data_IF_909920634031
#
_entry.id   IF_909920634031
#
_cell.length_a   1.000
_cell.length_b   1.000
_cell.length_c   1.000
_cell.angle_alpha   90.00
_cell.angle_beta   90.00
_cell.angle_gamma   90.00
#
_symmetry.space_group_name_H-M   'P 1'
#
loop_
_entity.id
_entity.type
_entity.pdbx_description
1 polymer ?
#
# COMPACT_ATOMS: atom_id res chain seq x y z
N UNK A 1 -34.89 13.56 6.46
CA UNK A 1 -34.30 14.53 4.99
C UNK A 1 -34.41 13.33 4.11
N UNK A 2 -33.20 12.36 4.55
CA UNK A 2 -32.46 10.83 4.33
C UNK A 2 -33.72 10.27 3.38
N UNK A 3 -34.96 10.22 4.45
CA UNK A 3 -35.59 9.00 4.08
C UNK A 3 -36.75 9.35 2.90
N UNK A 4 -36.72 10.89 2.61
CA UNK A 4 -37.41 11.23 0.79
C UNK A 4 -36.59 11.33 0.00
N UNK A 5 -34.99 10.91 0.19
CA UNK A 5 -34.03 10.78 -1.04
C UNK A 5 -33.47 9.25 -0.88
N UNK A 6 -33.99 8.72 -0.25
CA UNK A 6 -33.46 7.20 -0.50
C UNK A 6 -33.94 6.15 -1.69
N UNK A 7 -35.47 6.92 -2.54
CA UNK A 7 -36.07 6.13 -3.51
C UNK A 7 -35.00 6.48 -4.58
N UNK A 8 -34.21 7.82 -4.59
CA UNK A 8 -33.58 8.68 -5.81
C UNK A 8 -32.29 7.82 -5.66
N UNK A 9 -31.91 7.74 -4.42
CA UNK A 9 -30.01 7.56 -4.11
C UNK A 9 -30.47 6.05 -4.34
N UNK A 10 -31.35 5.09 -4.28
CA UNK A 10 -30.75 3.52 -4.53
C UNK A 10 -31.63 3.21 -5.81
N UNK A 11 -32.06 4.10 -6.81
CA UNK A 11 -32.47 4.27 -8.08
C UNK A 11 -31.36 3.48 -9.19
N UNK A 12 -31.33 3.26 -9.71
CA UNK A 12 -29.78 2.16 -11.06
C UNK A 12 -30.23 2.86 -12.13
N UNK A 13 -31.80 3.63 -12.13
CA UNK A 13 -31.57 4.14 -13.21
C UNK A 13 -31.57 5.02 -13.23
N UNK A 14 -31.62 6.45 -12.49
CA UNK A 14 -31.15 7.70 -11.80
C UNK A 14 -28.96 7.31 -11.85
N UNK A 15 -28.52 8.10 -12.47
CA UNK A 15 -27.39 7.75 -13.26
C UNK A 15 -26.40 9.01 -12.34
N UNK A 16 -26.00 8.93 -11.52
CA UNK A 16 -25.00 9.74 -10.43
C UNK A 16 -23.29 10.06 -11.31
N UNK A 17 -22.77 10.98 -10.82
CA UNK A 17 -21.37 11.15 -11.05
C UNK A 17 -20.83 11.76 -9.30
N UNK A 18 -20.06 11.09 -9.10
CA UNK A 18 -19.05 11.84 -7.71
C UNK A 18 -17.76 11.52 -8.16
N UNK A 19 -17.27 12.30 -6.97
CA UNK A 19 -15.36 12.58 -6.77
C UNK A 19 -15.41 11.40 -5.84
N UNK A 20 -14.52 10.18 -6.02
CA UNK A 20 -14.21 9.37 -4.77
C UNK A 20 -15.60 8.78 -4.22
N UNK A 21 -16.37 8.13 -5.11
CA UNK A 21 -17.90 7.50 -4.90
C UNK A 21 -17.81 6.37 -3.68
N UNK A 22 -16.90 5.85 -3.38
CA UNK A 22 -16.88 4.89 -2.46
C UNK A 22 -16.58 5.68 -1.22
N UNK A 23 -16.13 6.70 -0.90
CA UNK A 23 -16.31 7.24 0.59
C UNK A 23 -17.80 7.77 0.79
N UNK A 24 -18.65 8.28 -0.18
CA UNK A 24 -20.32 8.52 -0.18
C UNK A 24 -21.06 7.13 0.36
N UNK A 25 -20.51 6.42 -0.73
CA UNK A 25 -21.05 4.67 -0.18
C UNK A 25 -20.84 4.29 1.18
N UNK A 26 -20.36 4.66 1.54
CA UNK A 26 -19.68 4.34 3.15
C UNK A 26 -20.40 5.17 4.06
N UNK A 27 -20.61 6.39 4.15
CA UNK A 27 -21.72 7.48 4.90
C UNK A 27 -23.20 7.53 4.67
N UNK A 28 -23.43 6.83 3.52
CA UNK A 28 -25.00 6.00 3.29
C UNK A 28 -24.97 5.20 3.71
N UNK A 29 -24.33 3.85 3.41
CA UNK A 29 -24.36 2.90 4.09
C UNK A 29 -24.74 2.46 5.77
N UNK A 30 -24.16 3.59 6.32
CA UNK A 30 -24.16 3.66 7.76
C UNK A 30 -25.84 4.35 8.30
N UNK A 31 -26.48 4.77 6.63
CA UNK A 31 -27.97 5.00 6.73
C UNK A 31 -28.89 4.16 6.34
N UNK A 32 -28.22 3.01 6.34
CA UNK A 32 -29.22 2.16 5.47
C UNK A 32 -29.69 2.24 4.22
N UNK A 33 -28.51 3.10 3.44
CA UNK A 33 -29.02 3.29 2.19
C UNK A 33 -27.94 2.52 1.46
N UNK A 34 -28.21 2.10 0.48
CA UNK A 34 -27.46 1.61 -0.31
C UNK A 34 -27.46 2.54 -1.88
N UNK A 35 -26.51 3.14 -1.77
CA UNK A 35 -26.41 4.12 -2.81
C UNK A 35 -25.86 3.42 -4.45
N UNK A 36 -26.65 3.57 -5.25
CA UNK A 36 -26.42 2.73 -6.61
C UNK A 36 -26.83 3.35 -7.44
N UNK A 37 -26.65 3.48 -8.42
CA UNK A 37 -26.34 4.35 -10.13
C UNK A 37 -25.26 5.63 -10.24
N UNK A 38 -24.09 4.75 -9.74
CA UNK A 38 -23.35 5.15 -9.98
C UNK A 38 -22.79 5.12 -11.38
N UNK A 39 -22.50 6.30 -11.97
CA UNK A 39 -22.21 5.94 -13.04
C UNK A 39 -20.92 6.42 -13.70
N UNK A 40 -20.35 7.49 -12.79
CA UNK A 40 -18.94 7.57 -13.20
C UNK A 40 -18.64 8.40 -11.88
N UNK A 41 -16.84 8.17 -11.67
CA UNK A 41 -16.07 8.65 -10.39
C UNK A 41 -14.96 9.42 -11.61
N UNK A 42 -15.08 10.86 -11.17
CA UNK A 42 -14.07 11.89 -11.54
C UNK A 42 -12.54 11.64 -11.18
N UNK A 43 -12.57 10.78 -9.54
CA UNK A 43 -11.05 10.26 -9.71
C UNK A 43 -10.53 9.07 -10.08
N UNK A 44 -11.25 8.66 -10.42
CA UNK A 44 -11.12 7.26 -11.52
C UNK A 44 -11.13 7.66 -12.83
N UNK A 45 -11.79 8.77 -13.30
CA UNK A 45 -11.55 9.05 -14.98
C UNK A 45 -10.34 10.01 -15.23
N UNK A 46 -10.06 10.81 -13.80
CA UNK A 46 -8.68 11.32 -14.21
C UNK A 46 -7.73 10.10 -14.15
N UNK A 47 -7.24 8.94 -12.85
CA UNK A 47 -6.58 7.59 -12.69
C UNK A 47 -6.37 7.40 -14.26
N UNK A 48 -6.94 6.76 -14.59
CA UNK A 48 -7.26 6.28 -16.27
C UNK A 48 -6.52 7.15 -17.22
N UNK A 49 -6.90 8.02 -17.11
CA UNK A 49 -6.19 9.64 -18.18
C UNK A 49 -4.35 9.69 -17.89
N UNK A 50 -4.58 9.75 -16.58
CA UNK A 50 -3.57 10.29 -16.15
C UNK A 50 -2.76 9.51 -14.86
N UNK A 51 -2.62 8.79 -14.53
CA UNK A 51 -1.98 7.96 -13.45
C UNK A 51 -0.66 8.51 -12.46
N UNK A 52 0.00 9.05 -12.99
CA UNK A 52 1.51 10.39 -12.21
C UNK A 52 0.94 10.71 -11.48
N UNK A 53 -0.37 11.54 -11.67
CA UNK A 53 -0.47 13.11 -11.33
C UNK A 53 -1.35 13.28 -9.81
N UNK A 54 -1.91 14.01 -8.90
CA UNK A 54 -2.87 13.63 -8.31
C UNK A 54 -4.13 13.85 -8.35
N UNK A 55 -5.16 13.19 -7.80
CA UNK A 55 -6.50 12.94 -7.93
C UNK A 55 -7.72 13.83 -7.32
N UNK A 56 -7.27 14.30 -6.63
CA UNK A 56 -8.35 15.48 -5.62
C UNK A 56 -9.17 16.44 -6.69
N UNK A 57 -10.34 16.75 -6.15
CA UNK A 57 -11.13 17.38 -7.31
C UNK A 57 -10.71 18.73 -7.56
N UNK A 58 -9.92 19.61 -6.06
CA UNK A 58 -9.23 20.90 -6.45
C UNK A 58 -8.21 20.75 -7.51
N UNK A 59 -7.27 19.83 -7.47
CA UNK A 59 -6.27 19.67 -8.23
C UNK A 59 -7.06 19.49 -9.75
N UNK A 60 -8.10 18.49 -9.88
CA UNK A 60 -8.46 18.33 -11.64
C UNK A 60 -9.33 19.45 -11.79
N UNK A 61 -9.85 20.68 -11.01
CA UNK A 61 -10.58 22.00 -11.39
C UNK A 61 -9.37 22.81 -11.88
N UNK A 62 -8.17 22.69 -11.26
CA UNK A 62 -7.17 23.59 -11.28
C UNK A 62 -6.89 23.20 -12.87
N UNK A 63 -6.13 22.52 -13.02
CA UNK A 63 -5.25 21.51 -14.43
C UNK A 63 -6.58 21.54 -15.50
N UNK A 64 -7.79 21.17 -15.28
CA UNK A 64 -8.81 20.63 -16.19
C UNK A 64 -9.90 21.71 -16.95
N UNK A 65 -10.27 22.70 -15.43
CA UNK A 65 -10.99 23.84 -15.87
C UNK A 65 -10.45 25.07 -15.15
N UNK A 66 -9.19 25.54 -14.99
CA UNK A 66 -8.63 26.69 -14.76
C UNK A 66 -9.28 27.16 -13.52
N UNK A 67 -9.98 26.48 -12.96
CA UNK A 67 -10.49 26.93 -11.44
C UNK A 67 -9.93 26.68 -10.30
N UNK A 68 -10.00 27.57 -9.73
CA UNK A 68 -9.44 27.49 -7.89
C UNK A 68 -10.62 26.91 -7.40
N UNK A 69 -10.93 26.30 -6.60
CA UNK A 69 -11.56 25.57 -5.70
C UNK A 69 -11.57 25.90 -4.33
N UNK A 70 -13.02 26.28 -3.00
CA UNK A 70 -12.98 26.26 -1.72
C UNK A 70 -11.80 25.29 -0.82
N UNK A 71 -10.72 25.57 -0.24
CA UNK A 71 -10.05 24.12 0.37
C UNK A 71 -10.97 23.93 1.50
N UNK A 72 -11.21 22.26 2.37
CA UNK A 72 -11.43 21.70 2.90
C UNK A 72 -11.04 22.98 4.52
N UNK A 73 -9.88 23.32 4.09
CA UNK A 73 -9.19 24.01 5.24
C UNK A 73 -9.93 25.14 5.02
N UNK A 74 -10.06 25.74 4.56
CA UNK A 74 -10.88 27.04 4.73
C UNK A 74 -11.54 27.49 5.27
N UNK A 75 -12.94 25.91 5.16
CA UNK A 75 -13.55 26.00 6.26
C UNK A 75 -13.50 25.75 7.29
N UNK A 76 -12.87 24.29 7.80
CA UNK A 76 -12.63 23.72 9.04
C UNK A 76 -11.15 24.26 9.62
N UNK A 77 -10.45 24.89 8.88
CA UNK A 77 -8.80 25.18 9.79
C UNK A 77 -7.78 24.18 9.24
N UNK A 78 -6.95 23.91 9.95
CA UNK A 78 -5.88 23.04 10.23
C UNK A 78 -5.26 23.02 11.21
N UNK A 79 -4.49 21.69 11.38
CA UNK A 79 -3.89 20.95 12.45
C UNK A 79 -5.08 20.38 13.71
N UNK A 80 -4.61 20.54 15.41
CA UNK A 80 -5.01 20.83 16.10
C UNK A 80 -6.30 21.02 16.76
N UNK A 81 -6.61 22.74 15.90
CA UNK A 81 -7.69 23.48 15.85
C UNK A 81 -8.98 23.39 14.84
N UNK A 82 -8.27 22.10 13.86
CA UNK A 82 -9.66 21.73 12.93
C UNK A 82 -10.87 21.41 13.80
N UNK A 83 -12.16 22.51 12.93
CA UNK A 83 -12.78 21.88 13.33
C UNK A 83 -13.73 21.15 12.24
N UNK A 84 -14.61 20.12 12.84
CA UNK A 84 -15.28 19.17 12.03
C UNK A 84 -16.58 20.12 11.63
N UNK A 85 -17.04 19.13 10.13
CA UNK A 85 -18.07 19.74 9.16
C UNK A 85 -18.99 20.14 9.63
N UNK A 86 -19.74 19.40 10.68
CA UNK A 86 -21.19 20.04 11.83
C UNK A 86 -20.52 21.53 12.28
N UNK A 87 -19.74 22.08 12.70
CA UNK A 87 -19.06 23.40 13.33
C UNK A 87 -19.68 24.34 12.14
N UNK A 88 -19.21 24.31 11.32
CA UNK A 88 -19.30 24.97 10.09
C UNK A 88 -20.43 25.74 9.96
N UNK A 89 -20.29 27.01 9.65
CA UNK A 89 -21.93 27.80 9.19
C UNK A 89 -22.25 27.25 8.25
N UNK A 90 -23.47 27.04 8.13
CA UNK A 90 -24.45 26.65 7.21
C UNK A 90 -24.39 27.40 6.07
N UNK A 91 -24.12 28.28 5.67
CA UNK A 91 -24.11 29.47 4.28
C UNK A 91 -22.62 29.03 3.78
N UNK A 92 -21.57 29.32 4.51
CA UNK A 92 -20.32 28.42 4.23
C UNK A 92 -20.06 26.85 3.71
N UNK A 93 -20.99 26.26 4.78
CA UNK A 93 -21.08 24.64 4.20
C UNK A 93 -21.91 24.77 2.72
N UNK A 94 -22.87 25.11 2.86
CA UNK A 94 -24.10 25.16 1.17
C UNK A 94 -22.87 25.22 0.57
N UNK A 95 -22.20 26.30 0.40
CA UNK A 95 -21.43 26.96 -0.70
C UNK A 95 -20.41 26.03 -0.68
N UNK A 96 -19.59 25.69 -0.25
CA UNK A 96 -18.83 24.42 -0.05
C UNK A 96 -18.85 23.29 -0.88
N UNK A 97 -20.22 22.62 -0.35
CA UNK A 97 -20.86 21.33 -1.00
C UNK A 97 -21.79 21.09 -2.08
N UNK A 98 -22.10 22.74 -2.80
CA UNK A 98 -22.46 22.66 -3.84
C UNK A 98 -21.50 23.16 -4.99
N UNK A 99 -20.79 23.95 -4.99
CA UNK A 99 -19.14 23.59 -5.61
C UNK A 99 -18.55 22.53 -5.79
N UNK A 100 -18.68 21.73 -4.86
CA UNK A 100 -17.79 20.46 -5.14
C UNK A 100 -18.87 19.45 -5.91
N UNK A 101 -20.52 19.80 -5.97
CA UNK A 101 -21.65 18.89 -6.70
C UNK A 101 -21.03 19.71 -8.28
N UNK A 102 -21.42 21.06 -8.81
CA UNK A 102 -21.10 21.16 -9.42
C UNK A 102 -19.97 21.14 -10.40
N UNK A 103 -18.60 21.57 -9.93
CA UNK A 103 -17.03 21.24 -10.12
C UNK A 103 -16.87 19.89 -10.71
N UNK A 104 -17.41 18.72 -10.23
CA UNK A 104 -17.29 17.38 -10.05
C UNK A 104 -18.29 17.36 -11.16
N UNK A 105 -19.20 17.81 -11.70
CA UNK A 105 -19.44 17.65 -13.07
C UNK A 105 -19.28 18.14 -14.48
N UNK A 106 -19.06 19.33 -13.94
CA UNK A 106 -18.03 20.28 -14.85
C UNK A 106 -16.68 19.34 -15.12
N UNK A 107 -15.98 18.52 -14.56
CA UNK A 107 -14.50 17.65 -14.40
C UNK A 107 -15.24 16.39 -14.82
N UNK A 108 -16.20 15.80 -14.96
CA UNK A 108 -17.02 14.80 -15.34
C UNK A 108 -16.97 15.12 -17.25
N UNK A 109 -17.51 16.62 -17.44
CA UNK A 109 -17.48 16.85 -18.69
C UNK A 109 -16.43 17.16 -19.20
N UNK A 110 -15.51 17.43 -18.72
CA UNK A 110 -13.76 17.71 -19.14
C UNK A 110 -13.07 16.16 -19.65
N UNK A 111 -13.60 15.48 -18.63
CA UNK A 111 -12.30 14.19 -18.50
C UNK A 111 -12.94 13.43 -19.49
N UNK A 112 -14.45 12.83 -19.60
CA UNK A 112 -14.63 11.63 -19.98
C UNK A 112 -14.78 11.39 -21.84
N UNK A 113 -15.06 13.09 -22.17
CA UNK A 113 -14.93 12.65 -23.71
C UNK A 113 -13.23 12.16 -24.31
N UNK A 114 -12.32 12.73 -22.93
CA UNK A 114 -10.83 12.40 -23.82
C UNK A 114 -10.07 10.72 -23.32
N UNK A 115 -10.93 10.04 -22.73
CA UNK A 115 -10.89 8.71 -23.25
C UNK A 115 -11.86 7.75 -23.42
N UNK A 116 -13.08 8.19 -23.79
CA UNK A 116 -14.10 7.58 -23.92
C UNK A 116 -13.75 6.84 -25.27
N UNK A 117 -13.48 7.92 -26.20
CA UNK A 117 -12.77 6.76 -27.71
C UNK A 117 -11.92 6.35 -27.91
N UNK A 118 -10.97 6.10 -26.95
CA UNK A 118 -10.02 5.02 -26.64
C UNK A 118 -10.51 3.94 -26.12
N UNK A 119 -10.15 2.71 -27.01
CA UNK A 119 -10.89 1.63 -26.84
C UNK A 119 -10.34 1.17 -25.55
N UNK A 120 -8.77 1.47 -25.45
CA UNK A 120 -8.29 0.45 -24.31
C UNK A 120 -8.59 0.85 -23.12
N UNK A 121 -8.45 2.24 -23.37
CA UNK A 121 -8.80 3.54 -21.85
C UNK A 121 -10.27 3.12 -21.08
N UNK A 122 -10.98 3.30 -22.15
CA UNK A 122 -12.86 3.08 -21.81
C UNK A 122 -13.09 1.59 -21.19
N UNK A 123 -12.30 0.62 -21.96
CA UNK A 123 -12.33 -0.57 -21.38
C UNK A 123 -11.68 -0.71 -19.88
N UNK A 124 -10.81 0.17 -19.65
CA UNK A 124 -9.97 -0.33 -18.67
C UNK A 124 -10.89 0.39 -17.58
N UNK A 125 -11.74 1.66 -17.92
CA UNK A 125 -12.37 2.45 -16.86
C UNK A 125 -13.73 1.64 -16.49
N UNK A 126 -14.58 1.08 -18.03
CA UNK A 126 -15.97 0.57 -17.53
C UNK A 126 -15.63 -0.52 -17.18
N UNK A 127 -14.93 -1.61 -17.68
CA UNK A 127 -14.32 -3.14 -17.06
C UNK A 127 -14.16 -3.55 -16.18
N UNK A 128 -13.23 -2.38 -15.43
CA UNK A 128 -12.47 -2.50 -14.58
C UNK A 128 -12.35 -1.64 -13.22
N UNK A 129 -11.95 -0.96 -13.34
CA UNK A 129 -12.17 0.30 -12.65
C UNK A 129 -13.40 0.76 -11.62
N UNK A 130 -14.18 1.13 -12.46
CA UNK A 130 -15.59 1.32 -12.14
C UNK A 130 -16.60 -0.12 -11.11
N UNK A 131 -16.61 -1.47 -12.03
CA UNK A 131 -16.72 -2.61 -11.41
C UNK A 131 -15.78 -2.83 -9.95
N UNK A 132 -14.59 -2.87 -9.78
CA UNK A 132 -13.49 -2.81 -8.75
C UNK A 132 -13.73 -2.09 -7.82
N UNK A 133 -14.27 -0.81 -8.00
CA UNK A 133 -14.67 0.31 -6.77
C UNK A 133 -15.84 -0.06 -6.25
N UNK A 134 -16.73 -1.07 -6.82
CA UNK A 134 -17.71 -1.68 -5.89
C UNK A 134 -17.18 -2.83 -5.28
N UNK A 135 -16.56 -3.50 -5.45
CA UNK A 135 -16.07 -4.84 -4.44
C UNK A 135 -14.92 -4.08 -3.51
N UNK A 136 -13.85 -3.34 -3.84
CA UNK A 136 -13.47 -2.75 -3.10
C UNK A 136 -13.93 -2.39 -2.31
N UNK A 137 -15.28 -1.24 -2.07
CA UNK A 137 -16.63 -0.78 -1.14
C UNK A 137 -16.64 -1.92 -0.03
N UNK A 138 -17.03 -3.14 -0.65
CA UNK A 138 -17.36 -4.26 -0.04
C UNK A 138 -16.35 -4.47 1.04
N UNK A 139 -15.23 -5.24 0.41
CA UNK A 139 -14.50 -5.48 0.93
C UNK A 139 -13.78 -4.48 2.09
N UNK A 140 -13.99 -3.10 2.26
CA UNK A 140 -14.01 -1.92 3.37
C UNK A 140 -14.49 -2.33 4.37
N UNK A 141 -16.16 -2.11 3.81
CA UNK A 141 -17.08 -2.41 4.73
C UNK A 141 -17.15 -4.08 5.59
N UNK A 142 -16.53 -4.79 4.76
CA UNK A 142 -16.48 -6.32 5.48
C UNK A 142 -15.20 -6.02 6.68
N UNK A 143 -14.50 -5.83 6.45
CA UNK A 143 -13.22 -5.64 6.87
C UNK A 143 -12.67 -7.09 7.81
N UNK A 144 -11.66 -7.01 8.21
CA UNK A 144 -10.50 -8.02 8.21
C UNK A 144 -10.81 -8.54 10.20
N UNK A 145 -11.45 -9.60 10.78
CA UNK A 145 -11.28 -10.22 11.75
C UNK A 145 -9.76 -10.59 12.53
N UNK A 146 -9.19 -10.03 13.34
CA UNK A 146 -8.15 -10.22 14.29
C UNK A 146 -8.29 -10.52 15.82
N UNK A 147 -7.14 -11.14 16.07
CA UNK A 147 -6.76 -11.55 17.13
C UNK A 147 -6.29 -10.79 18.47
N UNK A 148 -6.61 -9.94 19.48
CA UNK A 148 -5.90 -8.89 19.53
C UNK A 148 -5.18 -9.08 21.00
N UNK A 149 -5.31 -10.43 21.37
CA UNK A 149 -4.97 -11.68 22.89
C UNK A 149 -3.43 -12.13 22.13
N UNK A 150 -3.55 -12.28 20.59
CA UNK A 150 -2.39 -13.01 20.42
C UNK A 150 -1.20 -12.23 19.95
N UNK A 151 -1.51 -10.69 18.84
CA UNK A 151 -1.08 -9.35 19.20
C UNK A 151 -0.52 -8.91 20.17
N UNK A 152 -1.23 -8.76 21.40
CA UNK A 152 -0.48 -8.04 23.00
C UNK A 152 0.52 -9.13 23.07
N UNK A 153 0.00 -10.40 23.14
CA UNK A 153 1.42 -11.13 23.58
C UNK A 153 2.63 -11.07 22.51
N UNK A 154 2.08 -11.35 21.08
CA UNK A 154 3.50 -11.17 20.27
C UNK A 154 3.96 -9.84 20.52
N UNK A 155 3.43 -8.79 20.74
CA UNK A 155 4.31 -7.42 21.11
C UNK A 155 4.92 -7.53 22.22
N UNK A 156 4.70 -7.92 23.45
CA UNK A 156 5.31 -8.24 24.65
C UNK A 156 6.58 -8.90 24.10
N UNK A 157 6.59 -10.12 23.79
CA UNK A 157 7.63 -10.89 23.47
C UNK A 157 8.65 -10.30 22.37
N UNK A 158 8.36 -9.37 21.27
CA UNK A 158 9.29 -8.78 20.50
C UNK A 158 9.78 -7.64 21.18
N UNK A 159 9.07 -7.03 22.14
CA UNK A 159 9.53 -5.70 23.17
C UNK A 159 10.71 -6.36 24.09
N UNK A 160 10.63 -7.61 24.78
CA UNK A 160 11.80 -8.09 25.32
C UNK A 160 12.99 -8.65 23.95
N UNK A 161 12.67 -9.24 23.43
CA UNK A 161 13.65 -9.29 22.05
C UNK A 161 14.44 -7.98 21.66
N UNK A 162 14.21 -6.76 21.53
CA UNK A 162 14.56 -5.05 21.32
C UNK A 162 15.21 -5.05 22.20
N UNK A 163 14.97 -4.95 23.70
CA UNK A 163 15.36 -5.03 24.68
C UNK A 163 17.03 -5.48 24.73
N UNK A 164 16.78 -7.03 25.18
CA UNK A 164 17.96 -7.56 24.43
C UNK A 164 19.03 -7.47 23.34
N UNK A 165 18.14 -7.10 22.41
CA UNK A 165 19.34 -6.47 21.45
C UNK A 165 20.10 -4.96 21.51
N UNK A 166 19.10 -4.05 22.15
CA UNK A 166 19.80 -2.82 22.88
C UNK A 166 20.68 -2.94 23.79
N UNK A 167 20.49 -3.98 24.91
CA UNK A 167 21.83 -4.21 25.30
C UNK A 167 23.19 -4.49 24.72
N UNK A 168 22.83 -5.62 23.81
CA UNK A 168 24.01 -6.03 22.95
C UNK A 168 24.66 -5.47 21.93
N UNK A 169 23.84 -3.67 21.51
CA UNK A 169 24.34 -3.08 20.33
C UNK A 169 25.30 -1.89 21.34
N UNK A 170 24.96 -1.75 22.82
CA UNK A 170 25.56 -0.85 24.04
C UNK A 170 26.83 -1.92 24.42
N UNK A 171 27.00 -2.98 24.51
CA UNK A 171 28.15 -3.50 24.73
C UNK A 171 29.13 -3.32 23.30
N UNK A 172 28.90 -3.67 22.21
CA UNK A 172 29.56 -3.79 21.23
C UNK A 172 30.23 -2.33 20.78
N UNK A 173 28.90 -0.86 21.18
CA UNK A 173 29.24 0.33 20.88
C UNK A 173 30.13 0.91 22.02
N UNK A 174 30.50 -0.01 23.45
CA UNK A 174 31.11 0.57 24.58
C UNK A 174 30.15 1.83 25.30
N UNK A 175 28.96 2.10 24.62
CA UNK A 175 28.00 2.89 25.84
C UNK A 175 26.77 2.88 25.40
N UNK A 176 25.88 3.31 25.87
CA UNK A 176 24.50 3.59 25.47
C UNK A 176 23.90 5.01 24.35
N UNK A 177 23.25 4.18 23.56
CA UNK A 177 22.99 5.39 22.47
C UNK A 177 21.60 5.05 21.93
N UNK A 178 20.71 5.93 21.28
CA UNK A 178 19.78 5.66 20.50
C UNK A 178 20.04 5.32 19.80
N UNK A 179 19.46 3.81 19.22
CA UNK A 179 19.30 3.28 17.82
C UNK A 179 18.27 3.57 16.62
N UNK A 180 17.53 4.52 17.46
CA UNK A 180 16.71 4.98 15.99
C UNK A 180 16.71 6.70 16.05
N UNK A 181 18.15 6.89 16.25
CA UNK A 181 19.08 8.43 15.75
C UNK A 181 19.94 7.89 14.48
N UNK A 182 19.43 8.27 13.47
CA UNK A 182 20.29 7.96 12.18
C UNK A 182 21.91 8.90 12.62
N UNK A 183 21.76 10.04 13.21
CA UNK A 183 23.31 10.87 13.85
C UNK A 183 23.71 10.04 14.49
N UNK A 184 23.48 9.21 15.86
CA UNK A 184 24.19 8.75 16.60
C UNK A 184 24.71 7.44 16.21
N UNK A 185 23.98 6.75 15.51
CA UNK A 185 24.71 5.63 14.66
C UNK A 185 25.82 5.53 13.95
N UNK A 186 25.32 6.73 12.67
CA UNK A 186 26.66 7.20 12.20
C UNK A 186 27.95 7.69 12.91
N UNK A 187 27.45 8.44 13.93
CA UNK A 187 28.75 8.85 14.65
C UNK A 187 29.25 7.67 15.33
N UNK A 188 28.64 6.23 15.87
CA UNK A 188 28.81 5.48 16.47
C UNK A 188 29.99 4.19 15.78
N UNK A 189 29.23 4.23 14.05
CA UNK A 189 29.71 3.21 13.49
C UNK A 189 30.80 3.61 12.57
N UNK A 190 31.02 5.12 11.97
CA UNK A 190 32.22 5.49 11.30
C UNK A 190 33.36 5.99 11.98
N UNK A 191 32.60 7.10 12.96
CA UNK A 191 33.90 7.65 13.89
C UNK A 191 34.10 6.95 15.20
N UNK A 192 33.26 6.22 15.69
CA UNK A 192 34.13 5.52 17.08
C UNK A 192 34.83 4.06 16.68
N UNK A 193 33.70 3.47 16.14
CA UNK A 193 34.37 1.86 15.58
C UNK A 193 34.94 2.26 14.25
N UNK A 194 34.94 2.99 13.42
CA UNK A 194 35.79 3.24 12.75
C UNK A 194 35.14 2.47 11.02
N UNK A 195 34.31 2.08 11.03
CA UNK A 195 34.08 1.49 9.64
C UNK A 195 33.70 1.92 8.56
N UNK A 196 33.27 0.76 7.41
CA UNK A 196 34.00 1.61 5.86
C UNK A 196 32.74 2.70 5.41
N UNK A 197 32.97 3.96 5.16
CA UNK A 197 31.78 4.17 4.43
C UNK A 197 31.01 3.73 3.72
N UNK A 198 30.44 3.64 3.20
CA UNK A 198 29.95 2.91 1.93
C UNK A 198 29.28 3.83 0.44
N UNK A 199 28.41 4.52 1.48
CA UNK A 199 27.47 5.55 0.64
C UNK A 199 27.08 6.53 1.91
N UNK A 200 26.72 8.07 1.18
CA UNK A 200 26.70 9.16 2.02
C UNK A 200 25.12 9.58 1.59
N UNK A 201 24.83 10.50 2.55
CA UNK A 201 23.50 11.18 2.22
C UNK A 201 23.30 12.33 1.14
N UNK A 202 22.57 12.64 0.43
CA UNK A 202 22.58 13.90 -0.65
C UNK A 202 23.18 15.31 0.53
N UNK A 203 22.71 15.54 2.09
CA UNK A 203 23.71 15.94 2.90
C UNK A 203 24.91 15.67 3.47
N UNK A 204 25.94 14.77 2.60
CA UNK A 204 27.34 14.15 2.93
C UNK A 204 27.58 13.41 4.00
N UNK A 205 26.44 13.46 4.94
CA UNK A 205 26.64 12.28 6.26
C UNK A 205 26.27 10.89 5.65
N UNK A 206 27.36 10.25 6.42
CA UNK A 206 27.57 8.70 6.01
C UNK A 206 25.74 8.02 6.32
N UNK A 207 25.56 7.16 5.38
CA UNK A 207 24.30 6.64 5.49
C UNK A 207 24.18 5.80 6.27
N UNK A 208 23.27 5.53 6.68
CA UNK A 208 22.44 4.21 7.93
C UNK A 208 21.79 3.69 7.29
N UNK A 209 21.06 3.79 5.83
CA UNK A 209 19.76 2.89 5.25
C UNK A 209 20.02 1.50 5.12
N UNK A 210 19.04 0.68 5.06
CA UNK A 210 19.37 -0.67 4.93
C UNK A 210 20.00 -1.20 3.97
N UNK A 211 20.35 -0.73 2.97
CA UNK A 211 21.23 -1.38 1.44
C UNK A 211 22.73 -1.00 2.18
N UNK A 212 22.72 0.15 2.76
CA UNK A 212 24.20 0.27 3.61
C UNK A 212 24.93 -0.63 4.72
N UNK A 213 23.49 -0.72 5.73
CA UNK A 213 23.63 -1.70 7.11
C UNK A 213 23.60 -3.32 6.38
N UNK A 214 23.04 -3.52 5.18
CA UNK A 214 22.82 -4.88 4.90
C UNK A 214 24.37 -5.07 4.60
N UNK A 215 25.09 -4.92 3.48
CA UNK A 215 26.47 -4.42 3.17
C UNK A 215 27.44 -4.79 4.19
N UNK A 216 27.55 -3.60 5.26
CA UNK A 216 28.20 -3.61 6.14
C UNK A 216 27.64 -5.24 7.42
N UNK A 217 27.12 -5.68 7.39
CA UNK A 217 26.52 -7.05 8.13
C UNK A 217 27.22 -8.21 7.73
N UNK A 218 27.65 -8.01 6.47
CA UNK A 218 28.94 -9.26 6.06
C UNK A 218 30.02 -9.48 6.93
N UNK A 219 30.38 -8.51 7.17
CA UNK A 219 31.56 -8.39 7.79
C UNK A 219 31.55 -7.75 9.30
N UNK A 220 30.48 -7.01 10.01
CA UNK A 220 30.41 -6.31 10.84
C UNK A 220 29.48 -6.81 11.85
N UNK A 221 29.03 -6.97 13.19
CA UNK A 221 28.31 -7.38 14.33
C UNK A 221 27.34 -6.19 14.41
N UNK A 222 27.77 -5.51 14.65
CA UNK A 222 26.64 -4.13 15.23
C UNK A 222 25.81 -3.87 13.94
N UNK A 223 25.85 -2.84 12.18
CA UNK A 223 25.27 -3.66 11.53
C UNK A 223 24.21 -4.75 11.48
N UNK A 224 24.54 -5.98 11.74
CA UNK A 224 23.67 -7.11 11.50
C UNK A 224 22.76 -6.77 12.49
N UNK A 225 22.88 -6.58 14.00
CA UNK A 225 21.99 -6.32 14.68
C UNK A 225 21.21 -5.50 14.98
N UNK A 226 21.92 -4.39 14.03
CA UNK A 226 20.83 -2.76 13.97
C UNK A 226 19.63 -2.97 12.77
N UNK A 227 20.16 -3.98 12.21
CA UNK A 227 18.74 -4.28 10.81
C UNK A 227 18.29 -5.08 11.61
N UNK A 228 18.25 -6.61 12.54
CA UNK A 228 16.98 -7.36 13.44
C UNK A 228 16.05 -6.13 14.34
N UNK A 229 16.78 -5.24 14.90
CA UNK A 229 16.38 -4.44 15.95
C UNK A 229 15.07 -3.63 15.13
N UNK A 230 15.57 -2.78 13.83
CA UNK A 230 14.98 -2.08 13.42
C UNK A 230 13.61 -2.89 12.55
N UNK A 231 14.23 -4.53 11.99
CA UNK A 231 13.10 -4.65 11.56
C UNK A 231 12.03 -5.06 12.56
N UNK A 232 12.59 -5.68 13.97
CA UNK A 232 11.52 -5.94 15.02
C UNK A 232 10.76 -4.50 15.75
N UNK A 233 11.21 -3.73 16.05
CA UNK A 233 10.78 -2.35 16.02
C UNK A 233 9.79 -1.66 15.20
N UNK A 234 10.23 -2.08 14.19
CA UNK A 234 9.11 -1.52 12.70
C UNK A 234 7.88 -2.59 12.77
N UNK A 235 8.05 -3.73 13.15
CA UNK A 235 7.05 -4.93 12.76
C UNK A 235 6.29 -4.22 14.07
N UNK A 236 6.69 -4.56 15.60
CA UNK A 236 5.91 -4.30 16.44
C UNK A 236 4.82 -2.60 16.47
N UNK A 237 5.80 -1.68 16.61
CA UNK A 237 5.16 -0.19 16.18
C UNK A 237 4.11 -0.33 14.66
N UNK A 238 4.26 -0.89 14.13
CA UNK A 238 3.87 -0.87 13.04
C UNK A 238 2.16 -1.88 12.88
N UNK A 239 2.39 -3.15 13.71
CA UNK A 239 1.14 -4.04 13.30
C UNK A 239 1.18 -4.23 14.72
N UNK A 240 1.53 -4.97 15.62
CA UNK A 240 1.52 -5.41 16.94
C UNK A 240 0.86 -4.46 18.04
N UNK A 241 1.35 -2.78 17.97
CA UNK A 241 0.44 -2.05 18.96
C UNK A 241 -0.42 -1.40 18.27
N UNK A 242 -0.32 -1.28 16.72
CA UNK A 242 -1.08 -0.50 15.94
C UNK A 242 -2.28 -1.39 16.46
N UNK A 243 -2.50 -2.09 15.28
CA UNK A 243 -3.30 -2.95 14.82
C UNK A 243 -4.73 -3.03 15.76
N UNK A 244 -4.48 -3.85 17.29
CA UNK A 244 -5.32 -3.54 18.54
C UNK A 244 -6.38 -2.45 18.74
N UNK A 245 -5.32 -1.28 18.33
CA UNK A 245 -6.22 0.23 18.26
C UNK A 245 -7.37 0.38 17.05
N UNK A 246 -6.91 -0.45 16.21
CA UNK A 246 -7.76 0.15 14.71
C UNK A 246 -9.04 -0.79 14.75
N UNK A 247 -9.22 -1.66 15.89
CA UNK A 247 -10.70 -2.35 15.45
C UNK A 247 -11.62 -1.08 15.66
N UNK A 248 -12.67 -1.49 14.89
CA UNK A 248 -13.84 -1.25 15.26
C UNK A 248 -14.76 -1.65 16.29
N UNK A 249 -14.90 -0.58 17.03
CA UNK A 249 -16.11 -1.31 18.32
C UNK A 249 -16.92 -1.55 17.59
N UNK A 250 -18.16 -1.44 16.85
CA UNK A 250 -19.32 -1.68 16.51
C UNK A 250 -19.32 -3.22 15.40
N UNK A 251 -18.43 -3.42 14.80
CA UNK A 251 -17.84 -4.40 14.43
C UNK A 251 -17.22 -5.33 14.61
N UNK A 252 -16.05 -5.19 15.44
CA UNK A 252 -15.11 -6.30 16.52
C UNK A 252 -14.24 -6.02 14.85
N UNK A 253 -13.92 -5.78 13.76
CA UNK A 253 -13.28 -5.81 12.74
C UNK A 253 -12.19 -4.63 12.36
N UNK A 254 -11.13 -4.83 11.86
CA UNK A 254 -9.90 -3.55 10.93
C UNK A 254 -10.46 -3.75 9.44
N UNK A 255 -10.64 -2.09 9.93
CA UNK A 255 -11.08 -1.83 7.83
C UNK A 255 -9.94 -1.00 7.56
N UNK A 256 -9.29 -1.49 6.81
CA UNK A 256 -8.15 -1.06 5.95
C UNK A 256 -8.81 -0.27 4.41
N UNK A 257 -7.88 0.92 4.16
CA UNK A 257 -8.61 1.74 3.22
C UNK A 257 -7.51 1.11 2.10
N UNK A 258 -8.89 0.85 1.10
CA UNK A 258 -7.50 0.59 -0.49
C UNK A 258 -7.49 2.03 -1.60
N UNK A 259 -6.67 2.41 -2.03
CA UNK A 259 -6.82 3.18 -2.64
C UNK A 259 -6.46 2.86 -4.15
N UNK A 260 -7.51 3.05 -5.32
CA UNK A 260 -7.05 2.70 -6.26
C UNK A 260 -6.40 3.61 -7.55
N UNK A 261 -6.55 4.61 -7.13
CA UNK A 261 -6.01 6.15 -8.06
C UNK A 261 -4.92 6.60 -7.22
N UNK A 262 -3.69 5.60 -7.12
CA UNK A 262 -2.61 6.62 -6.22
C UNK A 262 -1.26 5.94 -6.65
N UNK A 263 -1.37 4.72 -7.37
CA UNK A 263 0.26 4.08 -7.65
C UNK A 263 0.14 4.26 -8.90
N UNK A 264 0.98 4.52 -9.60
CA UNK A 264 1.31 5.06 -11.21
C UNK A 264 1.12 3.82 -11.95
N UNK A 265 1.33 2.21 -11.23
CA UNK A 265 0.90 0.98 -12.32
C UNK A 265 0.18 0.62 -11.80
N UNK A 266 -1.05 1.25 -11.75
CA UNK A 266 -2.44 0.33 -11.24
C UNK A 266 -2.79 -0.14 -10.28
N UNK A 267 -2.05 -0.84 -9.14
CA UNK A 267 -2.18 -1.39 -8.42
C UNK A 267 -2.77 -0.80 -7.21
N UNK A 268 -3.55 -1.56 -6.42
CA UNK A 268 -3.99 -1.28 -5.26
C UNK A 268 -2.93 -0.53 -4.38
N UNK A 269 -3.17 0.24 -3.74
CA UNK A 269 -2.02 0.76 -2.53
C UNK A 269 -3.18 0.64 -1.08
N UNK A 270 -2.40 0.01 0.08
CA UNK A 270 -3.40 -0.11 1.07
C UNK A 270 -2.69 0.70 2.20
N UNK A 271 -3.60 1.32 3.14
CA UNK A 271 -3.16 2.47 4.57
C UNK A 271 -4.32 1.79 5.71
N UNK A 272 -4.06 2.51 6.84
CA UNK A 272 -4.60 2.40 8.00
C UNK A 272 -5.05 1.14 8.24
N UNK A 273 -4.69 -0.62 8.29
CA UNK A 273 -3.64 -0.59 8.28
C UNK A 273 -3.08 -0.42 6.80
N UNK A 274 -2.06 -0.59 6.33
CA UNK A 274 -1.34 -1.18 5.16
C UNK A 274 -0.99 -2.57 5.57
N UNK A 275 -2.00 -3.38 4.92
CA UNK A 275 -2.14 -4.76 5.23
C UNK A 275 -1.27 -5.60 4.26
N UNK A 276 -0.66 -5.07 3.19
CA UNK A 276 0.46 -5.26 2.08
C UNK A 276 1.63 -5.45 2.30
N UNK A 277 2.09 -4.60 3.27
CA UNK A 277 3.41 -4.65 3.77
C UNK A 277 3.82 -5.27 4.97
N UNK A 278 2.60 -6.56 5.55
CA UNK A 278 3.10 -7.33 6.54
C UNK A 278 4.05 -8.41 6.21
N UNK A 279 5.32 -8.33 6.46
CA UNK A 279 6.43 -9.42 6.04
C UNK A 279 5.70 -10.67 5.97
N UNK A 280 6.32 -11.34 4.55
CA UNK A 280 5.62 -12.87 4.06
C UNK A 280 6.73 -13.97 4.78
N UNK A 281 8.31 -13.30 4.79
CA UNK A 281 9.55 -14.33 5.03
C UNK A 281 9.67 -14.30 6.21
N UNK A 282 9.42 -13.90 6.82
CA UNK A 282 10.36 -13.68 7.91
C UNK A 282 9.43 -14.56 9.27
N UNK A 283 9.77 -15.22 10.33
CA UNK A 283 8.82 -15.67 11.51
C UNK A 283 8.36 -14.82 12.24
N UNK A 284 8.77 -13.70 12.65
CA UNK A 284 7.55 -12.30 13.11
C UNK A 284 6.72 -11.85 12.57
N UNK A 285 7.32 -11.36 11.15
CA UNK A 285 6.24 -11.85 10.16
C UNK A 285 4.88 -12.45 9.70
N UNK A 286 5.24 -14.13 9.55
CA UNK A 286 4.33 -14.80 9.99
C UNK A 286 3.43 -15.17 11.07
N UNK A 287 4.42 -14.62 12.42
CA UNK A 287 3.27 -14.99 13.27
C UNK A 287 2.39 -13.61 13.59
N UNK A 288 2.95 -12.50 13.19
CA UNK A 288 1.85 -11.13 12.97
C UNK A 288 0.41 -11.87 12.25
N UNK A 289 0.34 -12.60 10.90
CA UNK A 289 -0.83 -13.51 10.32
C UNK A 289 -1.78 -14.09 10.92
N UNK A 290 -0.96 -14.34 11.92
CA UNK A 290 -1.63 -16.06 13.19
C UNK A 290 -2.72 -15.26 13.70
N UNK A 291 -2.72 -14.04 14.22
CA UNK A 291 -3.56 -13.05 14.35
C UNK A 291 -4.70 -12.87 13.44
N UNK A 292 -4.65 -12.74 12.26
CA UNK A 292 -5.69 -12.54 11.14
C UNK A 292 -6.68 -14.09 11.14
N UNK A 293 -7.91 -13.73 11.82
CA UNK A 293 -8.57 -15.23 12.42
C UNK A 293 -9.71 -14.85 11.25
N UNK A 294 -10.50 -16.03 11.14
CA UNK A 294 -12.02 -16.56 10.57
C UNK A 294 -13.04 -16.49 12.26
N UNK A 295 -14.13 -16.01 11.98
CA UNK A 295 -15.33 -15.75 12.82
C UNK A 295 -15.53 -17.90 12.67
N UNK A 296 -16.16 -18.27 14.02
CA UNK A 296 -16.52 -19.29 14.11
C UNK A 296 -17.32 -20.00 12.68
N UNK A 297 -17.20 -20.91 12.62
CA UNK A 297 -18.02 -21.64 11.56
C UNK A 297 -17.53 -21.34 9.88
N UNK A 298 -16.09 -20.43 9.75
CA UNK A 298 -15.10 -20.40 8.04
C UNK A 298 -13.90 -20.51 8.74
N UNK A 299 -13.46 -20.70 7.48
CA UNK A 299 -12.05 -20.35 7.14
C UNK A 299 -11.64 -19.23 6.89
N UNK A 300 -10.23 -19.21 6.52
CA UNK A 300 -9.14 -18.01 5.87
C UNK A 300 -8.82 -18.74 4.57
N UNK A 301 -9.36 -18.72 3.18
CA UNK A 301 -8.70 -18.75 1.91
C UNK A 301 -7.59 -17.69 1.58
N UNK A 302 -6.81 -18.58 0.95
CA UNK A 302 -5.97 -17.29 0.47
C UNK A 302 -5.57 -18.06 -1.24
N UNK A 303 -6.07 -17.20 -2.39
CA UNK A 303 -5.76 -17.71 -3.07
C UNK A 303 -4.89 -16.74 -4.11
N UNK A 304 -3.23 -16.81 -4.90
CA UNK A 304 -2.46 -16.30 -5.52
C UNK A 304 -2.13 -16.81 -6.47
N UNK A 305 -2.18 -14.98 -7.28
CA UNK A 305 -1.20 -15.67 -8.85
C UNK A 305 0.49 -16.16 -8.35
N UNK A 306 0.65 -17.50 -9.07
CA UNK A 306 1.49 -17.73 -8.84
C UNK A 306 3.00 -16.94 -9.84
N UNK A 307 3.93 -15.92 -9.45
CA UNK A 307 4.75 -15.07 -10.39
C UNK A 307 3.66 -14.37 -11.08
N UNK A 308 2.89 -14.06 -11.07
CA UNK A 308 2.08 -13.47 -12.34
C UNK A 308 2.88 -12.31 -13.19
N UNK A 309 3.74 -11.53 -12.60
CA UNK A 309 4.65 -10.81 -13.67
C UNK A 309 5.77 -11.40 -14.34
N UNK A 310 6.43 -12.47 -13.99
CA UNK A 310 6.58 -13.38 -14.85
C UNK A 310 6.48 -14.32 -16.48
N UNK A 311 4.93 -14.18 -15.24
CA UNK A 311 4.26 -14.63 -16.70
C UNK A 311 3.63 -13.76 -17.64
N UNK A 312 3.37 -12.72 -17.36
CA UNK A 312 3.15 -11.79 -18.17
C UNK A 312 4.48 -11.65 -19.05
N UNK A 313 5.58 -11.08 -18.39
CA UNK A 313 7.07 -11.12 -19.76
C UNK A 313 7.07 -12.25 -20.15
N UNK A 314 7.01 -12.96 -19.59
CA UNK A 314 6.75 -14.28 -20.95
C UNK A 314 6.26 -14.28 -21.80
N UNK A 315 5.02 -13.61 -21.46
CA UNK A 315 3.63 -13.70 -22.50
C UNK A 315 4.36 -12.28 -23.83
N UNK A 316 4.98 -11.35 -22.89
CA UNK A 316 5.04 -10.25 -23.88
C UNK A 316 6.28 -10.31 -24.59
N UNK A 317 7.18 -10.95 -23.57
CA UNK A 317 8.56 -11.67 -24.45
C UNK A 317 8.47 -12.38 -25.77
N UNK A 318 7.34 -13.21 -25.83
CA UNK A 318 7.70 -14.49 -26.53
C UNK A 318 8.68 -15.48 -26.76
N UNK A 319 9.36 -15.63 -25.17
CA UNK A 319 10.34 -16.32 -25.55
C UNK A 319 9.91 -17.87 -25.29
N UNK A 320 10.02 -18.56 -25.99
CA UNK A 320 9.72 -19.96 -26.23
C UNK A 320 10.29 -20.50 -25.11
N UNK A 321 11.41 -20.93 -24.61
CA UNK A 321 11.92 -21.24 -23.17
C UNK A 321 11.05 -21.39 -22.06
N UNK A 322 10.87 -19.64 -22.04
CA UNK A 322 9.99 -19.41 -20.53
C UNK A 322 8.92 -19.77 -20.91
N UNK A 323 8.06 -19.94 -21.79
CA UNK A 323 6.71 -20.28 -22.30
C UNK A 323 6.74 -21.63 -21.98
N UNK A 324 7.28 -22.30 -22.46
CA UNK A 324 7.32 -23.64 -22.18
C UNK A 324 7.58 -23.96 -20.94
N UNK A 325 8.48 -24.08 -20.45
CA UNK A 325 9.03 -23.98 -18.68
C UNK A 325 7.91 -23.41 -17.72
N UNK A 326 7.03 -22.45 -18.38
CA UNK A 326 5.75 -22.15 -17.64
C UNK A 326 4.45 -23.29 -18.03
N UNK A 327 4.82 -24.13 -19.08
CA UNK A 327 3.53 -24.41 -19.80
C UNK A 327 3.72 -25.99 -18.93
N UNK A 328 5.21 -26.63 -18.80
CA UNK A 328 5.42 -27.49 -18.21
C UNK A 328 5.20 -27.91 -16.58
N UNK A 329 5.75 -26.72 -16.11
CA UNK A 329 4.78 -26.42 -14.37
C UNK A 329 6.24 -26.52 -13.56
N UNK A 330 7.67 -25.97 -14.26
CA UNK A 330 9.13 -25.84 -14.38
C UNK A 330 8.98 -24.97 -13.18
N UNK A 331 10.72 -25.32 -12.71
CA UNK A 331 10.63 -23.82 -12.06
C UNK A 331 11.45 -23.01 -12.71
N UNK A 332 11.25 -21.58 -12.77
CA UNK A 332 11.76 -20.96 -14.59
C UNK A 332 13.06 -20.71 -13.46
N UNK A 333 12.95 -20.08 -12.32
CA UNK A 333 14.36 -19.78 -11.75
C UNK A 333 15.39 -20.78 -11.61
N UNK A 334 15.36 -21.88 -12.03
CA UNK A 334 16.35 -23.23 -12.03
C UNK A 334 16.06 -23.56 -13.58
N UNK A 335 15.22 -22.98 -14.17
CA UNK A 335 15.41 -23.29 -15.90
C UNK A 335 16.62 -22.11 -16.34
N UNK A 336 16.03 -21.25 -15.38
CA UNK A 336 17.13 -20.07 -16.01
C UNK A 336 18.38 -19.64 -15.76
N UNK A 337 18.52 -20.71 -14.27
CA UNK A 337 19.87 -20.56 -13.71
C UNK A 337 20.75 -22.24 -14.86
N UNK A 338 19.90 -22.73 -15.09
CA UNK A 338 20.62 -24.22 -15.76
C UNK A 338 21.15 -23.34 -17.30
N UNK A 339 20.64 -22.55 -17.80
CA UNK A 339 21.16 -21.70 -19.01
C UNK A 339 22.25 -21.12 -18.59
N UNK A 340 22.49 -19.95 -17.62
CA UNK A 340 23.09 -19.28 -17.03
C UNK A 340 24.17 -19.81 -17.05
N UNK A 341 24.37 -20.72 -15.77
CA UNK A 341 25.56 -21.47 -15.69
C UNK A 341 26.03 -23.05 -16.47
N UNK A 342 24.96 -23.40 -17.52
CA UNK A 342 25.41 -24.19 -18.36
C UNK A 342 25.53 -25.78 -18.13
N UNK A 343 24.49 -25.34 -16.76
CA UNK A 343 23.97 -26.70 -15.81
C UNK A 343 22.65 -27.24 -16.27
N UNK A 344 22.70 -28.76 -15.99
CA UNK A 344 20.84 -29.54 -16.04
C UNK A 344 20.24 -28.49 -15.20
N UNK A 345 18.63 -28.52 -15.16
CA UNK A 345 18.07 -27.55 -14.07
C UNK A 345 17.61 -28.35 -12.95
N UNK A 346 18.31 -30.01 -13.03
CA UNK A 346 18.35 -30.76 -11.87
C UNK A 346 19.71 -30.37 -10.85
N UNK A 347 20.38 -29.82 -11.33
CA UNK A 347 21.93 -29.79 -10.86
C UNK A 347 21.84 -28.79 -10.45
N UNK A 348 21.14 -27.39 -10.62
CA UNK A 348 21.05 -26.15 -10.44
C UNK A 348 21.21 -26.13 -8.86
N UNK A 349 21.90 -25.21 -7.93
CA UNK A 349 22.19 -25.63 -6.29
C UNK A 349 20.92 -24.03 -5.85
N UNK A 350 21.29 -23.93 -4.59
CA UNK A 350 20.10 -23.13 -4.26
C UNK A 350 20.35 -21.62 -4.68
N UNK A 351 21.79 -20.98 -4.54
CA UNK A 351 22.75 -20.16 -5.19
C UNK A 351 22.84 -19.65 -6.33
N UNK A 352 22.91 -20.34 -7.01
CA UNK A 352 22.54 -20.68 -8.58
C UNK A 352 21.40 -19.77 -8.60
N UNK A 353 19.85 -20.45 -8.25
CA UNK A 353 18.49 -20.02 -8.41
C UNK A 353 18.55 -18.73 -7.73
N UNK A 354 19.00 -18.40 -6.91
CA UNK A 354 18.95 -16.95 -6.18
C UNK A 354 19.35 -16.19 -7.23
N UNK A 355 20.48 -16.24 -7.11
CA UNK A 355 21.01 -15.11 -8.69
C UNK A 355 20.34 -15.39 -9.71
N UNK A 356 19.44 -16.45 -10.67
CA UNK A 356 18.46 -16.09 -11.36
C UNK A 356 17.66 -15.75 -11.26
N UNK A 357 17.01 -15.69 -10.15
CA UNK A 357 15.96 -15.28 -9.63
C UNK A 357 16.16 -13.46 -9.14
N UNK A 358 17.16 -13.16 -8.74
CA UNK A 358 17.14 -11.56 -9.01
C UNK A 358 17.54 -11.15 -10.29
N UNK A 359 17.96 -11.88 -11.44
CA UNK A 359 18.03 -11.64 -12.47
C UNK A 359 16.97 -11.10 -12.96
N UNK A 360 15.50 -12.10 -13.16
CA UNK A 360 14.71 -12.54 -13.59
C UNK A 360 13.88 -11.36 -13.08
N UNK A 361 13.53 -11.12 -12.01
CA UNK A 361 13.05 -9.54 -11.02
C UNK A 361 13.89 -8.67 -11.70
N UNK A 362 15.58 -8.59 -11.65
CA UNK A 362 16.15 -7.08 -12.33
C UNK A 362 15.84 -6.67 -13.53
N UNK A 363 15.22 -7.57 -14.28
CA UNK A 363 14.93 -7.68 -15.95
C UNK A 363 13.38 -6.66 -16.13
N UNK A 364 12.87 -7.53 -14.90
CA UNK A 364 11.09 -6.47 -14.60
C UNK A 364 11.34 -5.23 -14.49
N UNK A 365 12.44 -4.89 -13.49
CA UNK A 365 12.15 -3.53 -13.15
C UNK A 365 13.25 -3.05 -13.41
N UNK A 366 13.80 -2.93 -14.34
CA UNK A 366 14.92 -2.53 -15.63
C UNK A 366 15.85 -2.18 -14.65
N UNK A 367 16.36 -2.60 -13.45
CA UNK A 367 17.72 -2.54 -12.92
C UNK A 367 18.59 -2.42 -13.89
N UNK A 368 19.85 -1.75 -13.30
CA UNK A 368 20.97 -1.56 -14.16
C UNK A 368 22.02 -2.43 -14.23
N UNK A 369 22.68 -3.06 -15.34
CA UNK A 369 23.54 -3.85 -15.36
C UNK A 369 24.69 -4.04 -13.98
#
# INVERSE_FOLDING_TARGET
MLARLKPWLEAVDRKKVLQNAKYDQHIFANHDIMLAGIAHDTMLESYVLESDKGHDLGQLCTRHLGLATIAYEDLCGKGAKQITFDQVDIARAAVYAAEDADVTWRVHQALHPQFASEAGLSHIYHAIEMPARQVIWQMERTGILIDSAILARQSHEIGQKIIALEGKAYELAGQPFNLASPKQLAEIMFEKLGLPVKKKTPGGTPSTDEAVLSELALDYPLPKLLLEHRSLAKLKGTYTDKLPRMVNPQTGRVHTHFSQATVVTGRLASSDPNLQNIPVRSEEGRRIRTAFVAPPGHCIVSADYSQIELRIMAHLSGDARLLEAFAQGEDVHRATAGEIFGVTPLEVGPDQRRVAKSINFGLIYGMSA
#
